data_IF_810955688091
#
_entry.id   IF_810955688091
#
_cell.length_a   1.000
_cell.length_b   1.000
_cell.length_c   1.000
_cell.angle_alpha   90.00
_cell.angle_beta   90.00
_cell.angle_gamma   90.00
#
_symmetry.space_group_name_H-M   'P 1'
#
loop_
_entity.id
_entity.type
_entity.pdbx_description
1 polymer ?
#
# COMPACT_ATOMS: atom_id res chain seq x y z
N UNK A 1 6.58 4.55 -6.85
CA UNK A 1 5.10 4.63 -6.79
C UNK A 1 4.52 4.24 -8.46
N UNK A 2 5.42 4.78 -9.25
CA UNK A 2 4.91 4.28 -11.43
C UNK A 2 4.60 2.95 -11.25
N UNK A 3 5.10 1.61 -10.47
CA UNK A 3 5.58 0.45 -10.55
C UNK A 3 4.21 -0.19 -10.03
N UNK A 4 3.58 0.36 -9.01
CA UNK A 4 2.58 0.04 -8.22
C UNK A 4 0.77 0.05 -9.23
N UNK A 5 0.84 1.82 -9.75
CA UNK A 5 -0.07 1.90 -10.52
C UNK A 5 -0.50 1.15 -11.71
N UNK A 6 1.21 0.88 -12.19
CA UNK A 6 1.18 0.03 -13.59
C UNK A 6 0.52 -0.94 -13.46
N UNK A 7 1.01 -2.07 -12.14
CA UNK A 7 0.34 -3.31 -12.02
C UNK A 7 -0.90 -3.12 -11.61
N UNK A 8 -1.83 -2.75 -10.59
CA UNK A 8 -2.98 -2.19 -10.62
C UNK A 8 -3.83 -2.18 -11.43
N UNK A 9 -3.18 -1.30 -12.51
CA UNK A 9 -4.09 -0.98 -13.99
C UNK A 9 -4.12 -2.27 -14.94
N UNK A 10 -3.11 -2.87 -14.85
CA UNK A 10 -2.76 -4.28 -15.46
C UNK A 10 -3.57 -5.51 -15.41
N UNK A 11 -3.52 -5.55 -13.94
CA UNK A 11 -4.55 -6.94 -13.24
C UNK A 11 -5.63 -6.53 -12.67
N UNK A 12 -6.85 -5.40 -13.06
CA UNK A 12 -7.46 -4.94 -12.75
C UNK A 12 -8.51 -5.94 -12.82
N UNK A 13 -8.24 -6.60 -14.12
CA UNK A 13 -9.42 -7.11 -14.49
C UNK A 13 -9.10 -8.87 -14.32
N UNK A 14 -7.90 -9.01 -13.64
CA UNK A 14 -7.69 -10.13 -13.12
C UNK A 14 -7.70 -10.45 -12.01
N UNK A 15 -8.62 -8.96 -10.93
CA UNK A 15 -8.85 -9.60 -9.65
C UNK A 15 -9.73 -10.71 -9.32
N UNK A 16 -9.45 -11.55 -8.40
CA UNK A 16 -10.88 -12.25 -7.77
C UNK A 16 -11.74 -11.76 -7.15
N UNK A 17 -13.13 -12.10 -7.85
CA UNK A 17 -13.91 -11.81 -7.42
C UNK A 17 -14.82 -11.15 -6.09
N UNK A 18 -13.80 -11.64 -4.88
CA UNK A 18 -13.50 -11.06 -3.64
C UNK A 18 -13.16 -9.68 -3.11
N UNK A 19 -12.65 -9.24 -4.38
CA UNK A 19 -12.35 -7.46 -4.55
C UNK A 19 -12.72 -7.04 -5.77
N UNK A 20 -14.14 -7.56 -6.13
CA UNK A 20 -14.97 -6.52 -7.10
C UNK A 20 -16.00 -5.13 -6.15
N UNK A 21 -16.38 -5.03 -6.74
CA UNK A 21 -16.47 -3.39 -6.26
C UNK A 21 -18.02 -3.78 -4.93
N UNK A 22 -19.03 -4.43 -5.03
CA UNK A 22 -19.86 -4.68 -4.42
C UNK A 22 -19.28 -4.89 -2.85
N UNK A 23 -18.75 -5.85 -2.82
CA UNK A 23 -18.17 -6.05 -0.97
C UNK A 23 -17.14 -4.67 -0.31
N UNK A 24 -16.48 -4.66 -0.93
CA UNK A 24 -15.83 -3.15 -0.99
C UNK A 24 -16.79 -1.50 -0.59
N UNK A 25 -18.28 -1.51 -1.16
CA UNK A 25 -18.78 -0.64 -0.93
C UNK A 25 -19.70 -0.77 0.11
N UNK A 26 -20.12 -1.86 0.99
CA UNK A 26 -20.38 -1.89 2.17
C UNK A 26 -20.11 -2.03 3.59
N UNK A 27 -18.53 -1.62 3.04
CA UNK A 27 -17.95 -0.72 4.40
C UNK A 27 -18.46 0.72 4.98
N UNK A 28 -18.07 1.25 6.31
CA UNK A 28 -18.88 2.07 6.68
C UNK A 28 -17.86 3.50 5.54
N UNK A 29 -18.65 4.24 5.52
CA UNK A 29 -18.36 5.32 4.63
C UNK A 29 -17.42 6.45 5.13
N UNK A 30 -17.36 6.44 6.50
CA UNK A 30 -16.31 7.72 7.30
C UNK A 30 -15.15 6.87 6.94
N UNK A 31 -14.48 5.27 7.26
CA UNK A 31 -13.68 4.67 6.85
C UNK A 31 -13.41 4.57 5.23
N UNK A 32 -14.39 5.10 4.29
CA UNK A 32 -13.67 5.04 3.10
C UNK A 32 -12.79 6.41 2.73
N UNK A 33 -13.79 7.36 3.43
CA UNK A 33 -13.25 8.48 3.41
C UNK A 33 -11.84 9.23 3.76
N UNK A 34 -11.64 8.46 4.98
CA UNK A 34 -10.51 8.71 5.76
C UNK A 34 -9.47 8.08 5.10
N UNK A 35 -9.79 6.91 4.75
CA UNK A 35 -8.68 5.74 3.89
C UNK A 35 -8.21 6.90 2.78
N UNK A 36 -9.36 7.32 2.10
CA UNK A 36 -8.88 7.80 0.55
C UNK A 36 -8.36 9.34 0.69
N UNK A 37 -8.09 10.54 2.13
CA UNK A 37 -7.49 11.27 2.46
C UNK A 37 -6.34 10.81 2.85
N UNK A 38 -6.26 9.43 3.69
CA UNK A 38 -4.88 9.47 3.55
C UNK A 38 -4.14 8.97 2.58
N UNK A 39 -4.88 7.96 1.27
CA UNK A 39 -4.23 7.59 0.38
C UNK A 39 -3.30 8.68 -0.36
N UNK A 40 -4.67 9.93 -0.65
CA UNK A 40 -4.35 10.56 -1.10
C UNK A 40 -3.02 11.83 -0.54
N UNK A 41 -2.67 11.72 0.61
CA UNK A 41 -2.05 12.31 1.48
C UNK A 41 -0.85 11.88 0.76
N UNK A 42 -0.57 10.26 0.99
CA UNK A 42 0.92 10.05 1.22
C UNK A 42 1.65 9.95 -0.46
N UNK A 43 0.48 9.64 -1.34
CA UNK A 43 0.75 9.69 -2.48
C UNK A 43 1.10 11.26 -3.30
N UNK A 44 0.27 12.24 -2.25
CA UNK A 44 1.07 13.45 -2.58
C UNK A 44 2.14 13.67 -2.61
N UNK A 45 2.30 13.48 -1.15
CA UNK A 45 3.68 13.80 -0.35
C UNK A 45 4.87 13.05 -0.80
N UNK A 46 4.62 11.60 -1.81
CA UNK A 46 5.62 11.00 -2.63
C UNK A 46 5.83 11.80 -3.41
N UNK A 47 5.03 12.62 -4.55
CA UNK A 47 5.31 13.21 -5.84
C UNK A 47 6.30 14.18 -5.49
N UNK A 48 6.17 15.05 -4.22
CA UNK A 48 7.00 16.23 -3.55
C UNK A 48 8.61 15.42 -3.27
N UNK A 49 8.77 13.96 -2.90
CA UNK A 49 10.16 13.79 -2.31
C UNK A 49 10.80 13.92 -3.25
N UNK A 50 11.95 14.14 -2.66
CA UNK A 50 13.52 14.31 -3.63
C UNK A 50 13.75 12.78 -3.22
N UNK A 51 13.91 11.99 -4.63
CA UNK A 51 14.20 10.75 -4.73
C UNK A 51 15.81 10.72 -4.82
N UNK A 52 17.15 10.69 -3.30
CA UNK A 52 18.41 10.68 -4.09
C UNK A 52 18.75 9.26 -3.25
N UNK A 53 20.09 8.93 -3.62
CA UNK A 53 21.05 7.76 -3.10
C UNK A 53 21.82 8.59 -2.67
N UNK A 54 22.70 9.47 -1.57
CA UNK A 54 23.81 9.47 -0.79
C UNK A 54 24.47 9.31 0.02
N UNK A 55 23.52 8.39 0.85
CA UNK A 55 23.79 7.83 2.11
C UNK A 55 23.46 6.75 2.38
N UNK A 56 23.62 6.15 3.66
CA UNK A 56 23.69 4.28 3.77
C UNK A 56 22.14 4.75 4.11
N UNK A 57 21.07 5.64 4.92
CA UNK A 57 19.98 5.15 5.35
C UNK A 57 19.29 5.21 3.73
N UNK A 58 19.38 6.43 3.21
CA UNK A 58 18.60 6.26 1.65
C UNK A 58 19.06 4.95 1.18
N UNK A 59 20.49 4.35 1.00
CA UNK A 59 20.80 3.11 0.06
C UNK A 59 19.95 1.72 0.70
N UNK A 60 19.82 1.83 2.47
CA UNK A 60 19.00 1.12 3.01
C UNK A 60 17.53 1.10 2.64
N UNK A 61 17.18 2.46 2.40
CA UNK A 61 15.58 2.61 2.21
C UNK A 61 15.50 2.10 0.58
N UNK A 62 16.01 1.94 -0.30
CA UNK A 62 16.27 1.43 -1.54
C UNK A 62 15.92 -0.28 -1.22
N UNK A 63 16.40 -1.10 -0.64
CA UNK A 63 16.75 -2.19 -0.28
C UNK A 63 15.65 -3.10 0.41
N UNK A 64 14.68 -1.90 1.15
CA UNK A 64 13.75 -1.91 1.74
C UNK A 64 12.01 -2.13 0.89
N UNK A 65 12.30 -0.68 0.27
CA UNK A 65 12.11 -0.54 -1.22
C UNK A 65 11.63 -1.68 -2.21
N UNK A 66 12.72 -2.36 -2.63
CA UNK A 66 12.88 -3.28 -4.05
C UNK A 66 12.61 -4.79 -3.37
N UNK A 67 12.73 -5.05 -1.79
CA UNK A 67 12.04 -6.17 -0.96
C UNK A 67 9.76 -5.77 -0.65
N UNK A 68 9.91 -4.78 -0.50
CA UNK A 68 8.54 -4.44 0.03
C UNK A 68 7.52 -4.15 -1.54
N UNK A 69 8.56 -4.08 -2.65
CA UNK A 69 7.74 -4.23 -4.29
C UNK A 69 7.58 -5.70 -4.55
N UNK A 70 8.58 -6.72 -4.03
CA UNK A 70 8.38 -7.73 -4.44
C UNK A 70 7.58 -8.76 -3.21
N UNK A 71 7.53 -7.73 -2.26
CA UNK A 71 6.30 -9.01 -1.23
C UNK A 71 4.67 -8.54 -1.62
N UNK A 72 4.95 -7.41 -2.19
CA UNK A 72 3.33 -6.99 -2.84
C UNK A 72 2.88 -7.56 -3.88
N UNK A 73 3.54 -7.35 -4.56
CA UNK A 73 3.59 -8.73 -6.10
C UNK A 73 3.27 -9.92 -5.64
N UNK A 74 4.36 -10.28 -5.01
CA UNK A 74 3.96 -11.57 -4.38
C UNK A 74 2.51 -12.36 -4.23
N UNK A 75 2.85 -11.55 -3.13
CA UNK A 75 0.80 -11.31 -2.49
C UNK A 75 -0.31 -10.72 -3.03
N UNK A 76 -0.05 -10.17 -4.15
CA UNK A 76 -1.60 -9.90 -5.26
C UNK A 76 -1.35 -11.37 -6.24
N UNK A 77 0.24 -11.71 -6.89
CA UNK A 77 0.03 -13.31 -7.43
C UNK A 77 -0.37 -14.49 -6.60
N UNK A 78 -0.28 -14.24 -5.42
CA UNK A 78 -0.97 -15.68 -4.60
C UNK A 78 -2.27 -15.61 -4.95
N UNK A 79 -2.78 -14.42 -4.86
CA UNK A 79 -4.62 -13.78 -4.62
C UNK A 79 -4.86 -14.42 -5.90
N UNK A 80 -4.32 -13.34 -6.80
CA UNK A 80 -5.08 -14.18 -8.60
C UNK A 80 -4.63 -15.70 -8.58
N UNK A 81 -3.65 -16.27 -8.56
CA UNK A 81 -3.38 -17.95 -8.68
C UNK A 81 -4.13 -18.81 -8.03
N UNK A 82 -4.20 -18.54 -6.81
CA UNK A 82 -4.67 -19.20 -5.72
C UNK A 82 -6.39 -18.82 -5.26
N UNK A 83 -6.95 -17.90 -6.40
CA UNK A 83 -8.09 -17.14 -5.32
C UNK A 83 -9.25 -18.76 -5.44
N UNK A 84 -9.24 -19.82 -5.75
CA UNK A 84 -10.18 -20.87 -5.34
C UNK A 84 -9.79 -21.44 -4.15
N UNK A 85 -8.45 -21.27 -3.96
CA UNK A 85 -7.60 -22.22 -2.34
C UNK A 85 -8.28 -21.98 -1.23
N UNK A 86 -7.86 -21.75 0.03
CA UNK A 86 -7.89 -22.07 1.16
C UNK A 86 -7.13 -20.62 1.45
N UNK A 87 -6.47 -20.14 1.02
CA UNK A 87 -5.40 -19.06 0.80
C UNK A 87 -6.53 -18.05 0.99
N UNK A 88 -7.60 -17.77 -0.21
CA UNK A 88 -7.90 -16.51 -0.21
C UNK A 88 -9.52 -16.57 0.79
N UNK A 89 -9.24 -17.54 1.55
CA UNK A 89 -10.84 -17.98 2.36
C UNK A 89 -9.93 -17.54 3.72
N UNK A 90 -8.43 -17.11 3.90
CA UNK A 90 -8.12 -16.68 5.08
C UNK A 90 -7.83 -15.20 5.25
N UNK A 91 -8.29 -14.45 6.45
CA UNK A 91 -8.72 -12.98 6.51
C UNK A 91 -6.86 -12.47 6.56
N UNK A 92 -5.39 -13.20 6.82
CA UNK A 92 -4.77 -12.67 6.93
C UNK A 92 -4.12 -12.60 5.68
N UNK A 93 -4.24 -13.75 4.98
CA UNK A 93 -3.72 -13.94 3.27
C UNK A 93 -4.87 -12.75 2.54
N UNK A 94 -6.22 -12.79 2.40
CA UNK A 94 -6.96 -11.43 1.89
C UNK A 94 -6.12 -10.28 1.93
N UNK A 95 -5.74 -9.72 3.35
CA UNK A 95 -5.49 -8.62 3.61
C UNK A 95 -3.84 -8.35 3.56
N UNK A 96 -2.83 -9.33 2.76
CA UNK A 96 -1.70 -9.47 2.61
C UNK A 96 -0.84 -8.33 1.66
N UNK A 97 -1.96 -8.19 0.74
CA UNK A 97 -1.62 -6.90 -0.44
C UNK A 97 -1.77 -5.33 0.46
N UNK A 98 -2.61 -5.24 1.42
CA UNK A 98 -2.65 -4.18 1.95
C UNK A 98 -1.41 -3.85 3.14
N UNK A 99 -1.29 -4.73 4.04
CA UNK A 99 -0.34 -4.52 5.08
C UNK A 99 0.78 -4.66 4.43
N UNK A 100 1.47 -5.40 3.14
CA UNK A 100 2.84 -5.37 2.83
C UNK A 100 3.14 -4.51 2.30
N UNK A 101 2.23 -3.76 1.83
CA UNK A 101 2.71 -2.05 0.88
C UNK A 101 3.17 -1.03 2.48
N UNK A 102 3.05 -1.42 3.19
CA UNK A 102 3.96 -0.50 4.51
C UNK A 102 5.18 -0.69 4.00
N UNK A 103 5.85 -1.55 3.79
CA UNK A 103 6.89 -1.88 3.58
C UNK A 103 7.66 -0.80 2.27
N UNK A 104 7.13 -1.18 1.07
CA UNK A 104 7.52 -0.41 0.35
C UNK A 104 7.56 1.00 0.50
N UNK A 105 6.62 1.43 1.13
CA UNK A 105 6.47 3.08 1.42
C UNK A 105 6.97 3.80 2.77
N UNK A 106 7.76 2.50 3.88
CA UNK A 106 8.69 2.77 4.25
C UNK A 106 10.31 3.26 3.64
N UNK A 107 10.01 2.37 2.87
CA UNK A 107 11.50 2.41 1.78
C UNK A 107 11.54 3.62 0.98
N UNK A 108 10.28 4.33 0.46
CA UNK A 108 10.30 5.54 -0.02
C UNK A 108 10.86 6.86 0.93
N UNK A 109 9.52 6.49 2.29
CA UNK A 109 10.71 7.61 3.29
C UNK A 109 12.07 7.49 3.32
N UNK A 110 12.62 6.44 3.86
CA UNK A 110 13.68 6.46 4.23
C UNK A 110 14.89 6.99 3.04
N UNK A 111 14.09 6.79 1.58
CA UNK A 111 14.85 7.25 0.56
C UNK A 111 14.22 9.09 0.31
N UNK A 112 13.53 9.57 0.64
CA UNK A 112 12.71 10.77 0.52
C UNK A 112 13.08 11.31 1.83
N UNK A 113 14.42 11.68 2.50
CA UNK A 113 14.46 12.67 3.13
C UNK A 113 14.19 14.35 3.14
N UNK A 114 14.23 14.83 2.12
CA UNK A 114 13.78 16.22 1.50
C UNK A 114 12.99 16.36 0.45
N UNK A 115 12.25 17.38 0.62
CA UNK A 115 11.20 17.73 -0.17
C UNK A 115 11.86 18.56 -1.50
N UNK A 116 11.12 18.48 -2.69
CA UNK A 116 12.07 19.08 -3.65
C UNK A 116 11.58 20.95 -3.32
N UNK A 117 10.34 21.18 -2.75
CA UNK A 117 9.92 22.45 -2.30
C UNK A 117 11.41 22.81 -0.77
N UNK A 118 11.71 24.30 -1.13
CA UNK A 118 12.78 24.18 0.47
C UNK A 118 11.66 24.33 1.53
N UNK A 119 11.25 23.32 1.96
CA UNK A 119 10.48 23.36 3.34
C UNK A 119 10.85 22.70 4.66
N UNK A 120 10.88 22.92 5.56
CA UNK A 120 11.77 22.34 7.10
C UNK A 120 10.59 20.94 6.37
N UNK A 121 11.23 19.84 6.08
CA UNK A 121 10.80 18.37 6.29
C UNK A 121 11.19 17.51 7.20
N UNK A 122 10.92 16.52 8.35
CA UNK A 122 11.44 15.76 8.74
C UNK A 122 10.68 14.10 7.91
N UNK A 123 11.24 13.27 7.96
CA UNK A 123 11.18 12.15 7.12
C UNK A 123 10.27 10.80 7.79
N UNK A 124 10.31 11.09 9.32
CA UNK A 124 8.92 10.21 9.82
C UNK A 124 7.79 10.71 9.81
N UNK A 125 7.56 12.13 9.30
CA UNK A 125 6.45 12.61 9.06
C UNK A 125 5.89 11.67 8.42
N UNK A 126 6.76 11.51 7.26
CA UNK A 126 6.19 10.16 5.77
C UNK A 126 5.48 8.90 6.20
N UNK A 127 6.78 8.67 7.42
CA UNK A 127 6.58 7.29 8.16
C UNK A 127 5.32 7.41 8.86
N UNK A 128 5.02 7.92 9.30
CA UNK A 128 3.79 8.07 10.32
C UNK A 128 2.55 8.00 9.41
N UNK A 129 2.84 8.94 8.68
CA UNK A 129 1.62 8.89 7.49
C UNK A 129 1.41 7.43 7.16
N UNK A 130 2.00 6.93 6.53
CA UNK A 130 2.21 5.86 5.82
C UNK A 130 1.90 4.80 6.33
N UNK A 131 2.17 4.46 8.22
CA UNK A 131 1.42 3.44 9.29
C UNK A 131 0.06 4.07 8.90
N UNK A 132 -0.59 4.99 9.25
CA UNK A 132 -2.04 5.08 9.60
C UNK A 132 -2.67 5.41 8.45
N UNK A 133 -2.32 5.43 7.07
CA UNK A 133 -2.76 5.10 5.66
C UNK A 133 -3.07 3.38 5.92
N UNK A 134 -1.97 2.71 6.07
CA UNK A 134 -1.80 1.13 6.03
C UNK A 134 -2.30 0.57 6.68
N UNK A 135 -2.84 1.33 7.98
CA UNK A 135 -2.95 0.84 9.14
C UNK A 135 -4.82 1.10 8.90
N UNK A 136 -5.58 1.53 8.33
CA UNK A 136 -7.31 1.95 7.39
C UNK A 136 -7.22 1.41 6.27
N UNK A 137 -6.45 1.27 5.85
CA UNK A 137 -6.55 0.41 4.41
C UNK A 137 -6.58 -1.24 4.88
N UNK A 138 -5.72 -1.96 5.77
CA UNK A 138 -5.96 -3.14 5.88
C UNK A 138 -7.33 -3.52 7.29
N UNK A 139 -7.74 -1.99 7.74
CA UNK A 139 -8.51 -2.33 8.23
C UNK A 139 -9.65 -2.50 7.56
N UNK A 140 -10.12 -1.84 6.12
CA UNK A 140 -11.28 -1.76 5.11
C UNK A 140 -11.38 -3.15 5.05
N UNK A 141 -10.06 -3.58 4.02
CA UNK A 141 -9.46 -4.84 3.97
C UNK A 141 -10.36 -6.24 4.62
N UNK A 142 -10.17 -5.75 5.85
CA UNK A 142 -10.53 -6.96 6.85
C UNK A 142 -12.06 -6.91 7.06
N UNK A 143 -12.78 -5.76 7.19
CA UNK A 143 -14.08 -5.76 6.78
C UNK A 143 -14.86 -6.42 5.81
N UNK A 144 -14.24 -5.41 4.41
CA UNK A 144 -14.37 -6.10 3.53
C UNK A 144 -14.68 -7.67 3.27
N UNK A 145 -13.97 -8.16 3.67
CA UNK A 145 -13.99 -10.09 4.23
C UNK A 145 -14.57 -10.32 5.01
N UNK A 146 -15.27 -9.82 5.84
CA UNK A 146 -16.43 -10.15 6.50
C UNK A 146 -17.46 -10.27 6.01
N UNK A 147 -17.62 -9.16 5.42
CA UNK A 147 -18.94 -8.90 4.53
C UNK A 147 -19.14 -9.95 3.03
N UNK A 148 -18.30 -11.26 3.12
CA UNK A 148 -17.56 -11.67 1.99
C UNK A 148 -18.48 -13.33 2.58
N UNK A 149 -18.90 -13.39 3.43
CA UNK A 149 -19.78 -14.44 4.42
C UNK A 149 -20.97 -14.16 4.80
#
# INVERSE_FOLDING_TARGET
MLPILGWNLLLAKALPPAYQNENWNSVPRTLKIVENALRTTVFVFTVFLRLEIRNGIQLSGLVIYSIGLGLYFASWMVQIRFSNYGWSKNIIAFAAPAYTSLIWLWGIGFIGQHLLINVVYAYWIYLVLSVSFVAVHTLHSILAFKNLK
#
